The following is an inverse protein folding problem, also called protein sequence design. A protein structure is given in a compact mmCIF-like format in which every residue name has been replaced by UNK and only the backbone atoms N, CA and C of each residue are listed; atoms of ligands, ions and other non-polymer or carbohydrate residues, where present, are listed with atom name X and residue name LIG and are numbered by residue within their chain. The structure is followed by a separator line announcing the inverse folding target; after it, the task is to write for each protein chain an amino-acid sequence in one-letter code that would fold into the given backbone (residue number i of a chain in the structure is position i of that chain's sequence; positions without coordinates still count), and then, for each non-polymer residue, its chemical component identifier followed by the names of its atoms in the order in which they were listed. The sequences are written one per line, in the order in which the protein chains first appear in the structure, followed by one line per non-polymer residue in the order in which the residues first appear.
data_IF_903809367069
#
_entry.id   IF_903809367069
#
_cell.length_a   1.000
_cell.length_b   1.000
_cell.length_c   1.000
_cell.angle_alpha   90.00
_cell.angle_beta   90.00
_cell.angle_gamma   90.00
#
_symmetry.space_group_name_H-M   'P 1'
#
loop_
_entity.id
_entity.type
_entity.pdbx_description
1 polymer ?
#
# COMPACT_ATOMS: atom_id res chain seq x y z
N UNK A 1 16.04 -2.20 -4.79
CA UNK A 1 15.63 -1.32 -5.55
C UNK A 1 14.87 -0.47 -5.50
N UNK A 2 15.03 1.20 -6.04
CA UNK A 2 14.33 2.41 -5.68
C UNK A 2 13.43 1.83 -6.83
N UNK A 3 12.11 1.62 -6.85
CA UNK A 3 10.91 1.43 -7.66
C UNK A 3 10.86 3.06 -7.91
N UNK A 4 11.00 2.42 -9.85
CA UNK A 4 10.91 3.83 -10.74
C UNK A 4 9.94 3.67 -11.77
N UNK A 5 9.14 4.80 -12.55
CA UNK A 5 8.30 5.01 -13.05
C UNK A 5 8.84 6.36 -14.59
N UNK A 6 8.78 4.90 -15.99
CA UNK A 6 9.68 5.97 -17.05
C UNK A 6 8.50 7.31 -17.00
N UNK A 7 9.04 8.28 -17.50
CA UNK A 7 8.16 9.56 -17.98
C UNK A 7 6.96 8.98 -19.23
N UNK A 8 7.23 7.75 -20.09
CA UNK A 8 6.52 7.41 -21.24
C UNK A 8 5.64 6.72 -20.53
N UNK A 9 5.28 5.83 -19.32
CA UNK A 9 4.97 5.27 -18.84
C UNK A 9 3.68 6.41 -17.61
N UNK A 10 4.51 7.41 -17.47
CA UNK A 10 3.41 8.00 -16.78
C UNK A 10 2.46 8.96 -17.79
N UNK A 11 3.23 9.37 -19.05
CA UNK A 11 2.60 9.93 -19.66
C UNK A 11 1.58 9.43 -20.26
N UNK A 12 1.69 7.87 -20.98
CA UNK A 12 0.21 7.35 -21.11
C UNK A 12 -0.49 6.71 -20.32
N UNK A 13 0.00 6.37 -19.09
CA UNK A 13 -1.11 6.14 -18.09
C UNK A 13 -1.76 7.56 -17.64
N UNK A 14 -2.08 8.45 -17.56
CA UNK A 14 -2.46 9.79 -17.50
C UNK A 14 -2.82 10.84 -18.24
N UNK A 15 -2.63 10.67 -19.78
CA UNK A 15 -2.48 11.88 -20.57
C UNK A 15 -3.96 12.28 -21.09
N UNK A 16 -5.06 11.47 -19.98
CA UNK A 16 -6.40 11.60 -20.35
C UNK A 16 -6.58 12.08 -19.26
N UNK A 17 -6.94 11.68 -18.01
CA UNK A 17 -6.82 12.24 -16.67
C UNK A 17 -6.16 13.60 -16.29
N UNK A 18 -5.00 13.95 -17.04
CA UNK A 18 -4.08 14.88 -16.39
C UNK A 18 -4.33 15.51 -17.56
N UNK A 19 -5.05 15.77 -18.59
CA UNK A 19 -5.27 16.31 -19.80
C UNK A 19 -3.69 16.75 -20.41
N UNK A 20 -2.38 15.81 -20.08
CA UNK A 20 -1.15 15.99 -20.59
C UNK A 20 -1.11 16.32 -22.63
N UNK A 21 0.10 17.30 -22.48
CA UNK A 21 0.20 16.99 -24.02
C UNK A 21 1.89 17.57 -23.86
N UNK A 22 2.65 16.75 -24.82
CA UNK A 22 3.84 16.60 -25.12
C UNK A 22 4.62 18.73 -25.76
N UNK A 23 4.75 19.24 -24.55
CA UNK A 23 5.94 20.21 -25.70
C UNK A 23 6.76 20.41 -26.32
N UNK A 24 8.07 19.55 -25.76
CA UNK A 24 9.46 19.32 -26.17
C UNK A 24 9.85 18.23 -25.73
N UNK A 25 11.17 17.86 -25.76
CA UNK A 25 12.01 16.81 -25.31
C UNK A 25 11.78 15.63 -25.11
N UNK A 26 10.39 14.87 -26.48
CA UNK A 26 10.84 14.06 -26.45
C UNK A 26 11.25 12.48 -26.52
N UNK A 27 12.38 12.90 -27.01
CA UNK A 27 13.95 12.26 -26.46
C UNK A 27 14.40 11.50 -25.30
N UNK A 28 13.58 12.57 -24.39
CA UNK A 28 13.86 12.45 -22.97
C UNK A 28 13.03 11.17 -22.15
N UNK A 29 11.72 10.83 -22.78
CA UNK A 29 10.59 10.04 -22.43
C UNK A 29 11.47 8.64 -22.03
N UNK A 30 12.39 8.22 -21.84
CA UNK A 30 12.72 7.00 -21.43
C UNK A 30 13.65 7.66 -19.76
N UNK A 31 13.74 8.66 -19.53
CA UNK A 31 13.74 9.31 -17.69
C UNK A 31 13.09 8.69 -17.10
N UNK A 32 13.35 8.52 -15.82
CA UNK A 32 12.75 8.18 -14.41
C UNK A 32 11.96 8.44 -13.68
N UNK A 33 11.19 8.61 -13.01
CA UNK A 33 11.02 9.14 -11.81
C UNK A 33 11.05 8.40 -10.78
N UNK A 34 11.60 8.78 -9.48
CA UNK A 34 11.67 7.49 -8.71
C UNK A 34 11.48 8.36 -7.50
N UNK A 35 11.12 9.60 -7.22
CA UNK A 35 10.42 10.60 -6.00
C UNK A 35 9.42 11.04 -6.37
N UNK A 36 8.34 10.48 -5.51
CA UNK A 36 7.06 10.72 -5.43
C UNK A 36 6.58 12.41 -5.18
N UNK A 37 7.92 13.18 -4.25
CA UNK A 37 7.63 14.28 -4.28
C UNK A 37 7.81 15.10 -5.36
N UNK A 38 6.97 16.11 -5.44
CA UNK A 38 7.32 17.56 -6.44
C UNK A 38 8.37 18.92 -5.90
N UNK A 39 8.65 19.55 -6.79
CA UNK A 39 9.09 20.71 -6.76
C UNK A 39 8.26 21.70 -7.63
N UNK A 40 8.28 23.11 -7.24
CA UNK A 40 7.94 24.34 -7.93
C UNK A 40 8.91 25.44 -7.87
N UNK A 41 9.47 25.54 -9.21
CA UNK A 41 10.68 25.95 -9.76
C UNK A 41 10.91 27.41 -9.09
N UNK A 42 9.90 28.17 -8.57
CA UNK A 42 10.12 29.63 -7.86
C UNK A 42 11.28 29.72 -7.59
N UNK A 43 11.74 29.24 -6.27
CA UNK A 43 13.22 30.05 -5.75
C UNK A 43 14.45 29.68 -6.83
N UNK A 44 14.17 28.53 -7.58
CA UNK A 44 15.22 28.22 -8.39
C UNK A 44 15.52 29.41 -9.52
N UNK A 45 14.62 30.18 -10.06
CA UNK A 45 14.32 30.93 -10.78
C UNK A 45 14.63 32.08 -10.35
N UNK A 46 14.85 32.56 -9.17
CA UNK A 46 16.14 33.38 -8.59
C UNK A 46 17.21 33.61 -8.69
N UNK A 47 17.87 32.52 -9.00
CA UNK A 47 19.42 32.01 -8.97
C UNK A 47 19.91 31.23 -8.06
N UNK A 48 18.79 30.71 -6.57
CA UNK A 48 19.21 29.86 -5.48
C UNK A 48 19.01 28.23 -5.78
N UNK A 49 20.28 27.88 -5.96
CA UNK A 49 20.27 26.50 -5.85
C UNK A 49 20.58 25.38 -4.32
N UNK A 50 21.39 25.79 -3.46
CA UNK A 50 21.67 25.41 -2.38
C UNK A 50 20.70 24.08 -1.93
N UNK A 51 19.61 23.92 -1.83
CA UNK A 51 18.29 23.10 -1.90
C UNK A 51 17.41 22.69 -2.70
N UNK A 52 18.29 23.01 -4.39
CA UNK A 52 17.25 22.43 -5.50
C UNK A 52 16.82 20.68 -5.53
N UNK A 53 15.80 20.32 -4.88
CA UNK A 53 15.67 19.37 -4.98
C UNK A 53 15.14 18.53 -7.04
N UNK A 54 16.34 18.37 -7.45
CA UNK A 54 16.16 17.93 -8.60
C UNK A 54 15.77 16.77 -9.36
N UNK A 55 15.58 16.06 -8.39
CA UNK A 55 15.34 14.56 -8.38
C UNK A 55 13.87 14.42 -8.51
N UNK A 56 13.03 15.56 -8.37
CA UNK A 56 11.74 15.59 -8.23
C UNK A 56 10.70 15.77 -9.79
N UNK A 57 9.60 15.76 -9.77
CA UNK A 57 9.15 16.33 -11.38
C UNK A 57 9.03 17.67 -10.78
N UNK A 58 9.44 18.47 -11.99
CA UNK A 58 9.36 19.91 -11.90
C UNK A 58 8.23 20.77 -12.15
N UNK A 59 7.49 21.73 -11.39
CA UNK A 59 6.18 22.59 -11.75
C UNK A 59 6.59 23.77 -12.43
N UNK A 60 6.11 24.33 -13.19
CA UNK A 60 6.00 25.69 -13.60
C UNK A 60 4.17 25.92 -13.39
N UNK A 61 4.34 26.76 -12.97
CA UNK A 61 2.95 27.59 -12.65
C UNK A 61 2.42 28.84 -13.05
N UNK A 62 1.94 29.39 -13.11
CA UNK A 62 1.30 30.89 -13.20
C UNK A 62 2.35 32.01 -12.58
N UNK A 63 2.35 31.84 -10.94
CA UNK A 63 3.66 32.45 -10.53
C UNK A 63 4.99 32.26 -11.28
N UNK A 64 5.56 31.52 -11.21
CA UNK A 64 6.70 30.79 -12.16
C UNK A 64 6.57 31.91 -13.35
N UNK A 65 5.22 31.54 -14.19
CA UNK A 65 6.03 32.15 -15.88
C UNK A 65 5.46 33.58 -15.68
N UNK A 66 4.61 34.38 -15.00
CA UNK A 66 4.52 35.74 -14.34
C UNK A 66 6.10 36.48 -14.21
N UNK A 67 6.61 35.65 -13.25
CA UNK A 67 8.11 36.05 -13.06
C UNK A 67 8.95 36.17 -14.26
N UNK A 68 9.07 35.03 -14.91
CA UNK A 68 9.64 35.06 -15.87
C UNK A 68 9.41 36.13 -16.89
N UNK A 69 8.01 36.37 -17.10
CA UNK A 69 7.90 37.52 -18.05
C UNK A 69 7.72 38.78 -17.84
N UNK A 70 7.89 39.26 -15.85
CA UNK A 70 8.02 40.51 -15.68
C UNK A 70 9.24 40.65 -15.70
N UNK A 71 10.69 39.54 -15.28
CA UNK A 71 11.84 39.90 -14.72
C UNK A 71 12.57 39.29 -15.73
N UNK A 72 13.92 40.08 -16.07
CA UNK A 72 14.91 39.52 -17.15
C UNK A 72 15.99 38.54 -16.54
N UNK A 73 15.36 37.10 -16.24
CA UNK A 73 16.51 36.03 -15.63
C UNK A 73 17.09 35.71 -16.92
N UNK A 74 18.70 35.79 -15.92
CA UNK A 74 19.88 35.31 -17.05
C UNK A 74 19.89 34.12 -17.46
N UNK A 75 20.00 33.94 -18.59
CA UNK A 75 20.44 32.66 -19.72
C UNK A 75 20.97 31.99 -18.92
N UNK A 76 21.97 32.12 -17.48
CA UNK A 76 22.99 31.24 -16.78
C UNK A 76 21.83 30.41 -15.75
N UNK A 77 21.14 31.23 -15.40
CA UNK A 77 20.03 30.19 -14.62
C UNK A 77 19.26 29.64 -15.27
N UNK A 78 18.76 29.30 -16.58
CA UNK A 78 18.17 28.10 -17.21
C UNK A 78 19.50 27.24 -17.20
N UNK A 79 20.19 27.55 -17.88
CA UNK A 79 21.55 26.41 -18.13
C UNK A 79 22.08 25.55 -16.93
N UNK A 80 22.12 26.29 -15.93
CA UNK A 80 21.87 25.99 -14.63
C UNK A 80 20.98 24.69 -14.59
N UNK A 81 19.83 25.27 -14.38
CA UNK A 81 18.27 23.95 -13.85
C UNK A 81 18.30 22.91 -15.26
N UNK A 82 19.27 23.23 -16.34
CA UNK A 82 19.10 22.42 -16.90
C UNK A 82 20.51 21.26 -17.40
N UNK A 83 21.34 21.81 -16.33
CA UNK A 83 22.58 20.67 -16.09
C UNK A 83 22.20 20.22 -14.89
N UNK A 84 21.02 19.93 -14.57
CA UNK A 84 20.65 18.92 -13.44
C UNK A 84 20.02 18.05 -14.09
N UNK A 85 19.67 16.76 -13.48
CA UNK A 85 19.09 15.37 -13.97
C UNK A 85 18.17 15.24 -13.38
N UNK A 86 17.40 16.18 -14.09
CA UNK A 86 15.51 16.31 -13.79
C UNK A 86 15.32 15.74 -14.70
N UNK A 87 14.03 14.71 -13.91
CA UNK A 87 13.37 13.78 -14.55
C UNK A 87 12.28 14.53 -15.90
N UNK A 88 11.51 15.14 -15.66
CA UNK A 88 10.89 16.05 -16.19
C UNK A 88 10.10 17.93 -15.39
N UNK A 89 10.08 18.39 -16.46
CA UNK A 89 9.55 19.80 -16.31
C UNK A 89 7.47 19.87 -16.98
N UNK A 90 6.99 19.91 -15.70
CA UNK A 90 5.37 19.97 -16.08
C UNK A 90 5.13 21.78 -15.87
N UNK A 91 4.47 21.94 -17.38
CA UNK A 91 3.90 23.81 -17.28
C UNK A 91 2.51 23.41 -17.07
N UNK A 92 1.61 24.24 -16.01
CA UNK A 92 0.28 24.11 -15.85
C UNK A 92 -0.36 24.76 -16.51
N UNK A 93 -1.77 24.73 -16.63
CA UNK A 93 -2.91 25.53 -17.48
C UNK A 93 -2.53 26.08 -18.62
N UNK A 94 -1.78 25.08 -19.74
CA UNK A 94 -1.59 25.50 -20.68
C UNK A 94 -0.62 26.87 -20.83
N UNK A 95 0.00 27.17 -19.89
CA UNK A 95 0.89 28.31 -20.26
C UNK A 95 1.77 28.20 -21.43
N UNK A 96 2.23 29.58 -21.61
CA UNK A 96 3.25 29.68 -22.53
C UNK A 96 4.61 29.40 -22.30
N UNK A 97 5.27 28.58 -22.36
CA UNK A 97 6.49 28.67 -22.39
C UNK A 97 7.87 29.42 -23.17
N UNK A 98 8.64 29.95 -22.21
CA UNK A 98 9.52 30.52 -23.05
C UNK A 98 10.46 29.89 -23.90
N UNK A 99 10.92 30.24 -25.14
CA UNK A 99 11.32 29.60 -26.14
C UNK A 99 12.71 28.85 -26.12
N UNK A 100 13.77 29.37 -24.65
CA UNK A 100 14.63 29.18 -24.36
C UNK A 100 14.53 28.23 -23.56
N UNK A 101 13.71 27.97 -22.82
CA UNK A 101 13.34 27.03 -22.09
C UNK A 101 13.26 25.08 -22.92
N UNK A 102 11.92 25.64 -24.34
CA UNK A 102 12.20 24.45 -25.24
C UNK A 102 13.33 24.49 -25.95
N UNK A 103 14.44 25.45 -26.36
CA UNK A 103 15.38 24.48 -26.76
C UNK A 103 16.07 23.73 -25.93
N UNK A 104 16.47 24.55 -24.60
CA UNK A 104 17.46 23.41 -23.56
C UNK A 104 16.62 22.23 -23.44
N UNK A 105 15.45 22.80 -22.76
CA UNK A 105 14.80 21.12 -23.40
C UNK A 105 14.94 20.10 -24.43
N UNK A 106 15.15 20.71 -25.70
CA UNK A 106 15.34 19.84 -26.73
C UNK A 106 16.93 19.52 -26.51
N UNK A 107 17.61 20.26 -26.19
CA UNK A 107 19.64 20.09 -26.12
C UNK A 107 19.50 18.80 -25.29
N UNK A 108 19.14 19.13 -23.73
CA UNK A 108 19.52 18.24 -23.05
C UNK A 108 18.50 17.17 -22.90
N UNK A 109 17.68 16.93 -23.51
CA UNK A 109 16.56 15.86 -23.74
C UNK A 109 15.78 15.21 -22.37
N UNK A 110 15.39 16.72 -22.07
CA UNK A 110 14.46 17.03 -20.76
C UNK A 110 12.91 17.35 -21.19
N UNK A 111 12.24 15.89 -20.78
CA UNK A 111 10.59 16.57 -21.09
C UNK A 111 10.21 17.14 -20.52
N UNK A 112 8.95 17.98 -21.85
CA UNK A 112 8.55 19.23 -20.95
C UNK A 112 7.19 18.55 -21.32
N UNK A 113 6.05 18.83 -20.57
CA UNK A 113 4.91 18.33 -20.54
C UNK A 113 4.17 19.18 -20.08
N UNK A 114 2.68 20.08 -20.97
CA UNK A 114 1.83 20.41 -20.29
C UNK A 114 0.70 20.06 -20.13
N UNK A 115 -0.41 20.93 -19.51
CA UNK A 115 -1.48 20.37 -18.38
C UNK A 115 -2.65 21.61 -18.70
N UNK A 116 -3.62 21.18 -18.99
CA UNK A 116 -4.63 22.13 -18.65
C UNK A 116 -4.94 22.49 -17.32
N UNK A 117 -4.65 21.55 -16.68
CA UNK A 117 -5.23 21.73 -15.53
C UNK A 117 -4.35 22.77 -14.20
N UNK A 118 -4.71 23.06 -13.23
CA UNK A 118 -4.16 24.33 -12.38
C UNK A 118 -3.41 23.22 -11.68
N UNK A 119 -2.60 24.28 -11.19
CA UNK A 119 -1.32 23.80 -10.65
C UNK A 119 -1.69 22.81 -8.86
N UNK A 120 -2.82 23.79 -8.63
CA UNK A 120 -2.98 22.94 -7.02
C UNK A 120 -3.79 21.03 -7.22
N UNK A 121 -4.58 21.28 -8.52
CA UNK A 121 -5.24 19.58 -8.52
C UNK A 121 -4.24 18.81 -8.98
N UNK A 122 -3.60 19.80 -10.10
CA UNK A 122 -2.76 18.62 -10.72
C UNK A 122 -1.31 18.18 -9.78
N UNK A 123 -1.11 19.45 -9.25
CA UNK A 123 0.19 19.08 -7.91
C UNK A 123 -0.80 17.91 -6.75
N UNK A 124 -2.19 17.76 -6.67
CA UNK A 124 -2.48 16.43 -5.89
C UNK A 124 -2.61 14.95 -6.40
N UNK A 125 -2.70 15.53 -7.83
CA UNK A 125 -3.25 14.43 -8.33
C UNK A 125 -1.86 13.23 -8.94
N UNK A 126 -0.92 14.19 -9.08
CA UNK A 126 0.55 14.01 -9.67
C UNK A 126 1.31 12.90 -7.96
N UNK A 127 1.17 13.69 -7.31
CA UNK A 127 1.58 13.11 -6.22
C UNK A 127 1.09 11.87 -5.45
N UNK A 128 0.06 11.72 -5.48
CA UNK A 128 -1.02 10.62 -4.96
C UNK A 128 -0.93 9.50 -6.20
N UNK A 129 -0.74 9.97 -7.45
CA UNK A 129 -0.22 8.69 -8.60
C UNK A 129 1.15 8.07 -7.80
N UNK A 130 2.15 9.40 -8.33
CA UNK A 130 3.57 8.63 -7.82
C UNK A 130 4.08 8.40 -6.63
N UNK A 131 2.79 8.58 -5.56
CA UNK A 131 3.30 7.86 -4.17
C UNK A 131 2.47 6.25 -4.36
N UNK A 132 1.43 5.98 -5.18
CA UNK A 132 0.84 5.01 -5.40
C UNK A 132 1.96 3.92 -6.08
N UNK A 133 2.43 4.85 -7.11
CA UNK A 133 3.54 3.66 -8.08
C UNK A 133 4.48 3.36 -7.25
N UNK A 134 5.26 4.30 -6.76
CA UNK A 134 6.36 3.97 -6.08
C UNK A 134 6.20 3.19 -4.89
N UNK A 135 5.48 3.63 -4.46
CA UNK A 135 5.22 2.78 -3.13
C UNK A 135 5.74 1.45 -3.00
N UNK A 136 6.57 1.53 -1.28
CA UNK A 136 7.69 -0.03 -1.38
C UNK A 136 6.36 -1.26 -1.47
N UNK A 137 6.90 -2.10 -2.33
CA UNK A 137 6.03 -3.44 -2.23
C UNK A 137 6.67 -5.07 -2.15
N UNK A 138 6.20 -6.06 -1.53
CA UNK A 138 6.34 -7.29 -1.32
C UNK A 138 5.71 -8.01 -1.74
N UNK A 139 6.46 -9.22 -2.91
CA UNK A 139 5.55 -10.29 -3.16
C UNK A 139 5.39 -11.59 -1.52
N UNK A 140 4.06 -12.19 -1.08
CA UNK A 140 3.83 -12.95 -0.06
C UNK A 140 3.48 -13.84 -0.56
N UNK A 141 3.82 -15.24 -0.21
CA UNK A 141 3.18 -16.78 -0.63
C UNK A 141 2.15 -16.97 0.39
N UNK A 142 0.76 -16.68 -0.35
CA UNK A 142 -0.61 -17.27 1.43
C UNK A 142 -1.42 -16.87 0.15
N UNK A 143 -2.84 -17.03 1.00
CA UNK A 143 -4.24 -16.34 0.85
C UNK A 143 -4.97 -15.37 1.51
N UNK A 144 -4.86 -14.09 0.63
CA UNK A 144 -5.75 -13.16 1.47
C UNK A 144 -7.00 -13.05 1.15
N UNK A 145 -8.25 -12.60 2.07
CA UNK A 145 -9.24 -12.75 2.35
C UNK A 145 -9.95 -11.71 3.73
N UNK A 146 -10.78 -11.24 2.95
CA UNK A 146 -11.45 -10.33 3.51
C UNK A 146 -12.41 -10.79 4.95
N UNK A 147 -12.43 -10.47 5.84
CA UNK A 147 -13.04 -11.68 6.56
C UNK A 147 -13.92 -10.54 7.61
N UNK A 148 -15.52 -10.22 7.68
CA UNK A 148 -16.20 -9.35 8.18
C UNK A 148 -15.37 -7.97 8.24
N UNK A 149 -14.67 -7.94 6.84
CA UNK A 149 -14.34 -5.96 7.03
C UNK A 149 -12.60 -6.06 7.07
N UNK A 150 -12.41 -6.94 7.59
CA UNK A 150 -10.97 -7.09 7.66
C UNK A 150 -9.79 -7.73 7.21
N UNK A 151 -9.16 -7.18 6.63
CA UNK A 151 -8.25 -8.44 5.39
C UNK A 151 -6.80 -9.32 6.42
N UNK A 152 -7.31 -10.62 6.02
CA UNK A 152 -6.32 -11.37 6.77
C UNK A 152 -5.36 -12.10 5.93
N UNK A 153 -4.29 -12.23 6.28
CA UNK A 153 -3.66 -12.63 5.06
C UNK A 153 -3.04 -14.25 5.78
N UNK A 154 -3.86 -15.68 5.49
CA UNK A 154 -3.44 -16.74 5.71
C UNK A 154 -1.80 -17.01 5.15
N UNK A 155 -1.15 -17.69 5.99
CA UNK A 155 -0.17 -18.01 5.63
C UNK A 155 0.30 -19.30 6.26
N UNK A 156 1.57 -20.30 5.36
CA UNK A 156 2.11 -21.62 6.00
C UNK A 156 2.36 -22.49 5.08
N UNK A 157 2.97 -23.58 5.39
CA UNK A 157 3.71 -24.49 4.65
C UNK A 157 2.71 -25.04 3.20
N UNK A 158 3.56 -25.57 2.47
CA UNK A 158 2.76 -25.87 0.95
C UNK A 158 1.46 -27.33 1.45
N UNK A 159 0.32 -27.00 1.24
CA UNK A 159 -0.58 -28.57 1.36
C UNK A 159 -0.76 -28.23 2.53
N UNK A 160 -1.19 -27.30 3.63
CA UNK A 160 -1.69 -27.26 5.21
C UNK A 160 -3.05 -26.92 4.68
N UNK A 161 -3.67 -26.60 3.39
CA UNK A 161 -4.61 -26.47 3.52
C UNK A 161 -5.35 -24.71 3.41
N UNK A 162 -4.76 -23.93 2.93
CA UNK A 162 -4.76 -22.39 2.96
C UNK A 162 -5.88 -22.50 2.17
N UNK A 163 -5.58 -22.99 0.63
CA UNK A 163 -6.83 -22.65 -0.18
C UNK A 163 -7.96 -23.03 0.61
N UNK A 164 -8.02 -24.11 0.59
CA UNK A 164 -9.51 -24.97 1.22
C UNK A 164 -10.28 -23.83 2.57
N UNK A 165 -9.06 -23.36 3.50
CA UNK A 165 -9.99 -23.23 4.43
C UNK A 165 -10.33 -21.37 4.19
N UNK A 166 -9.52 -20.95 2.74
CA UNK A 166 -10.24 -19.45 2.38
C UNK A 166 -11.66 -20.30 1.56
N UNK A 167 -11.81 -21.05 0.89
CA UNK A 167 -13.08 -21.96 0.21
C UNK A 167 -13.87 -21.86 1.29
N UNK A 168 -13.52 -22.45 2.41
CA UNK A 168 -14.95 -22.74 2.86
C UNK A 168 -15.40 -21.06 3.67
N UNK A 169 -14.18 -20.08 3.76
CA UNK A 169 -14.34 -18.78 4.65
C UNK A 169 -15.32 -18.37 3.63
N UNK A 170 -15.17 -18.02 2.18
CA UNK A 170 -16.23 -17.66 0.81
C UNK A 170 -17.46 -18.50 1.25
N UNK A 171 -17.57 -19.35 0.79
CA UNK A 171 -19.15 -20.08 1.23
C UNK A 171 -19.69 -19.75 2.91
N UNK A 172 -18.90 -19.03 3.73
CA UNK A 172 -19.50 -18.20 4.48
C UNK A 172 -19.91 -16.97 4.43
N UNK A 173 -19.69 -16.08 3.48
CA UNK A 173 -19.91 -15.28 2.79
C UNK A 173 -18.69 -14.21 3.17
N UNK A 174 -17.42 -14.93 3.08
CA UNK A 174 -16.28 -13.93 3.19
C UNK A 174 -15.95 -13.98 2.13
N UNK A 175 -14.79 -12.70 1.77
CA UNK A 175 -14.09 -12.20 0.31
C UNK A 175 -12.89 -12.77 -0.26
N UNK A 176 -12.31 -13.30 -1.48
CA UNK A 176 -11.40 -13.74 -1.62
C UNK A 176 -10.81 -12.17 -2.40
N UNK A 177 -9.38 -11.88 -1.89
CA UNK A 177 -8.68 -10.96 -2.36
C UNK A 177 -7.19 -11.61 -3.21
N UNK A 178 -6.89 -12.52 -2.82
CA UNK A 178 -6.04 -13.38 -3.79
C UNK A 178 -5.22 -14.44 -3.03
N UNK A 179 -5.68 -15.67 -4.17
CA UNK A 179 -4.60 -17.05 -3.62
C UNK A 179 -3.31 -17.05 -4.22
N UNK A 180 -2.29 -17.87 -3.94
CA UNK A 180 -1.11 -17.99 -3.84
C UNK A 180 0.02 -16.95 -3.77
N UNK A 181 -0.45 -16.28 -4.31
CA UNK A 181 0.60 -15.03 -4.69
C UNK A 181 -0.16 -13.29 -4.52
N UNK A 182 0.54 -13.05 -3.40
CA UNK A 182 -0.09 -11.80 -2.84
C UNK A 182 1.11 -11.06 -3.34
N UNK A 183 0.63 -9.75 -3.66
CA UNK A 183 1.20 -8.46 -3.66
C UNK A 183 0.71 -7.51 -2.69
N UNK A 184 2.01 -7.19 -1.57
CA UNK A 184 1.57 -6.44 -0.34
C UNK A 184 2.28 -4.94 -0.80
N UNK A 185 1.68 -3.67 -0.72
CA UNK A 185 2.00 -2.40 -0.81
C UNK A 185 1.99 -1.63 0.36
N UNK A 186 2.78 -0.70 0.75
CA UNK A 186 2.68 -0.17 2.28
C UNK A 186 2.78 1.61 1.21
N UNK A 187 1.10 1.80 1.71
CA UNK A 187 0.70 2.67 1.09
C UNK A 187 1.03 4.40 2.04
N UNK A 188 0.29 5.49 1.56
CA UNK A 188 0.31 6.60 3.13
C UNK A 188 -0.11 6.48 4.36
N UNK A 189 0.28 6.93 5.01
CA UNK A 189 -0.21 6.71 6.25
C UNK A 189 0.14 4.80 7.65
N UNK A 190 1.21 4.32 6.60
CA UNK A 190 1.94 3.21 7.12
C UNK A 190 0.52 2.14 6.81
N UNK A 191 -0.40 2.25 6.19
CA UNK A 191 -1.46 1.24 5.40
C UNK A 191 -0.38 0.15 4.16
N UNK A 192 -0.76 -1.00 5.06
CA UNK A 192 -0.51 -2.28 4.24
C UNK A 192 -1.50 -2.63 3.36
N UNK A 193 -1.41 -2.80 2.03
CA UNK A 193 -3.05 -2.97 1.34
C UNK A 193 -2.08 -3.92 -0.06
N UNK A 194 -2.83 -5.35 0.26
CA UNK A 194 -2.85 -6.42 -0.43
C UNK A 194 -3.37 -6.56 -1.74
N UNK A 195 -2.97 -7.09 -2.57
CA UNK A 195 -3.49 -6.97 -3.51
C UNK A 195 -3.20 -8.84 -4.51
N UNK A 196 -4.23 -9.41 -5.43
CA UNK A 196 -3.66 -10.57 -6.10
C UNK A 196 -2.67 -10.12 -7.51
N UNK A 197 -2.00 -10.59 -8.16
CA UNK A 197 -1.63 -10.79 -9.54
C UNK A 197 -2.65 -10.56 -10.20
N UNK A 198 -2.37 -10.11 -11.50
CA UNK A 198 -4.17 -9.17 -12.41
C UNK A 198 -4.20 -10.44 -13.49
N UNK A 199 -3.07 -11.66 -13.78
CA UNK A 199 -3.41 -12.79 -14.36
C UNK A 199 -4.15 -13.74 -13.91
N UNK A 200 -3.87 -14.38 -12.57
CA UNK A 200 -4.61 -15.49 -11.95
C UNK A 200 -6.07 -14.63 -11.18
N UNK A 201 -5.68 -13.40 -11.21
CA UNK A 201 -6.69 -12.99 -10.33
C UNK A 201 -8.51 -13.82 -10.09
N UNK A 202 -8.77 -13.70 -8.65
CA UNK A 202 -10.53 -14.39 -8.60
C UNK A 202 -10.26 -15.72 -8.89
N UNK A 203 -9.41 -16.29 -9.79
CA UNK A 203 -8.63 -17.71 -9.42
C UNK A 203 -8.28 -18.16 -8.07
N UNK A 204 -8.76 -19.69 -8.18
CA UNK A 204 -7.74 -20.86 -6.84
C UNK A 204 -7.87 -21.69 -7.29
N UNK A 205 -6.47 -22.62 -6.81
CA UNK A 205 -5.85 -23.76 -7.34
C UNK A 205 -6.52 -24.88 -6.28
N UNK A 206 -7.40 -25.41 -6.50
CA UNK A 206 -7.97 -26.49 -5.54
C UNK A 206 -7.61 -28.21 -5.85
N UNK A 207 -6.71 -28.53 -5.17
CA UNK A 207 -5.96 -30.22 -5.37
C UNK A 207 -6.95 -30.93 -5.41
N UNK A 208 -6.93 -31.96 -6.68
CA UNK A 208 -8.17 -32.79 -7.02
C UNK A 208 -9.26 -32.26 -7.73
N UNK A 209 -9.46 -31.28 -7.78
CA UNK A 209 -10.52 -30.21 -9.11
C UNK A 209 -9.27 -29.14 -9.91
N UNK A 210 -8.46 -28.60 -9.63
CA UNK A 210 -7.85 -27.83 -10.56
C UNK A 210 -8.54 -26.40 -10.22
N UNK A 211 -7.93 -25.66 -11.08
CA UNK A 211 -8.33 -24.00 -11.20
C UNK A 211 -9.62 -23.95 -11.23
N UNK A 212 -10.25 -23.03 -10.39
CA UNK A 212 -11.51 -22.81 -10.23
C UNK A 212 -12.01 -21.14 -10.41
N UNK A 213 -13.09 -20.66 -10.99
CA UNK A 213 -12.95 -19.14 -10.74
C UNK A 213 -14.14 -18.61 -9.72
N UNK A 214 -14.09 -18.58 -8.84
CA UNK A 214 -14.73 -17.56 -7.63
C UNK A 214 -15.83 -16.34 -7.65
N UNK A 215 -15.40 -15.55 -8.43
CA UNK A 215 -16.30 -14.81 -8.92
C UNK A 215 -17.56 -15.58 -9.83
N UNK A 216 -17.14 -16.37 -10.53
CA UNK A 216 -18.38 -17.18 -11.32
C UNK A 216 -18.94 -17.96 -10.89
N UNK A 217 -18.64 -18.69 -9.58
CA UNK A 217 -19.09 -20.08 -8.72
C UNK A 217 -20.19 -19.53 -7.44
N UNK A 218 -19.58 -18.22 -7.19
CA UNK A 218 -19.73 -17.71 -5.94
C UNK A 218 -20.77 -15.99 -5.77
N UNK A 219 -20.60 -15.53 -7.11
CA UNK A 219 -20.83 -14.22 -7.42
C UNK A 219 -19.74 -13.29 -7.07
N UNK A 220 -20.29 -12.02 -7.76
CA UNK A 220 -19.35 -10.59 -7.87
C UNK A 220 -19.38 -9.90 -6.40
N UNK A 221 -20.22 -10.72 -5.34
CA UNK A 221 -19.50 -10.01 -4.06
C UNK A 221 -18.54 -10.64 -3.54
N UNK A 222 -18.25 -11.98 -3.80
CA UNK A 222 -17.31 -13.07 -3.27
C UNK A 222 -15.96 -13.32 -3.72
N UNK A 223 -15.65 -11.42 -4.42
CA UNK A 223 -14.28 -11.36 -4.58
C UNK A 223 -14.32 -9.88 -4.26
N UNK A 224 -13.04 -9.45 -4.70
CA UNK A 224 -12.51 -7.80 -4.20
C UNK A 224 -11.06 -7.85 -4.95
N UNK A 225 -10.46 -6.65 -5.51
CA UNK A 225 -9.16 -6.41 -6.09
C UNK A 225 -8.31 -5.89 -5.12
N UNK A 226 -8.41 -5.76 -3.75
CA UNK A 226 -7.85 -5.63 -2.96
C UNK A 226 -8.49 -5.40 -1.20
N UNK A 227 -7.10 -5.46 -0.39
CA UNK A 227 -7.93 -4.91 0.95
C UNK A 227 -6.61 -4.58 1.80
N UNK A 228 -6.85 -4.01 3.07
CA UNK A 228 -5.24 -3.65 3.70
C UNK A 228 -5.38 -5.28 4.43
N UNK A 229 -4.20 -5.30 5.15
CA UNK A 229 -3.15 -6.13 6.04
C UNK A 229 -3.14 -6.26 7.48
N UNK A 230 -4.50 -6.25 7.89
CA UNK A 230 -4.55 -5.76 8.90
C UNK A 230 -4.28 -6.96 10.42
N UNK A 231 -4.61 -8.51 9.95
CA UNK A 231 -4.16 -9.35 10.51
C UNK A 231 -3.23 -10.43 9.84
N UNK A 232 -1.79 -11.09 10.15
CA UNK A 232 -1.56 -12.46 9.51
C UNK A 232 -1.88 -13.93 10.37
N UNK A 233 -2.46 -14.77 9.61
CA UNK A 233 -2.60 -16.01 10.34
C UNK A 233 -1.99 -16.91 9.70
N UNK A 234 -0.86 -17.75 10.35
CA UNK A 234 -0.05 -18.79 10.18
C UNK A 234 -0.88 -20.02 10.78
N UNK A 235 -1.00 -20.65 9.24
CA UNK A 235 -1.72 -22.15 9.64
C UNK A 235 -0.41 -23.10 10.20
N UNK A 236 -0.39 -23.92 11.05
CA UNK A 236 1.05 -24.42 11.11
C UNK A 236 0.05 -26.03 11.64
N UNK A 237 0.88 -27.30 11.43
CA UNK A 237 1.19 -28.82 11.22
C UNK A 237 0.51 -28.73 13.26
N UNK A 238 0.02 -29.59 13.31
CA UNK A 238 -0.03 -29.64 14.98
C UNK A 238 1.12 -30.88 15.48
N UNK A 239 2.42 -30.06 15.93
CA UNK A 239 3.22 -30.92 16.69
C UNK A 239 2.78 -30.89 18.36
N UNK A 240 2.73 -32.20 18.79
CA UNK A 240 2.13 -32.70 20.02
C UNK A 240 3.35 -31.59 20.77
N UNK A 241 4.04 -31.52 21.04
CA UNK A 241 5.19 -30.78 21.86
C UNK A 241 4.98 -29.23 21.87
N UNK A 242 4.61 -28.77 21.03
CA UNK A 242 4.55 -27.34 20.70
C UNK A 242 3.46 -26.80 21.85
N UNK A 243 3.27 -26.13 22.52
CA UNK A 243 1.99 -24.84 23.88
C UNK A 243 1.91 -23.76 22.85
N UNK A 244 0.75 -24.17 22.73
CA UNK A 244 -0.17 -23.46 22.32
C UNK A 244 -1.30 -22.19 23.10
N UNK A 245 -0.64 -20.78 22.98
CA UNK A 245 -1.09 -20.31 24.06
C UNK A 245 -2.64 -19.96 23.86
N UNK A 246 -2.88 -19.72 25.26
CA UNK A 246 -4.09 -20.61 26.00
C UNK A 246 -5.22 -19.51 26.22
N UNK A 247 -4.22 -18.90 26.84
CA UNK A 247 -5.13 -17.01 27.69
C UNK A 247 -5.25 -16.31 26.43
N UNK A 248 -4.06 -15.89 25.33
CA UNK A 248 -4.31 -14.67 24.84
C UNK A 248 -3.95 -13.54 25.56
N UNK A 249 -2.89 -13.62 26.55
CA UNK A 249 -2.33 -12.45 27.14
C UNK A 249 -1.46 -11.68 26.40
N UNK A 250 -0.30 -12.52 25.66
CA UNK A 250 0.56 -11.86 24.87
C UNK A 250 -0.06 -11.50 23.19
N UNK A 251 0.07 -10.40 22.71
CA UNK A 251 -0.21 -10.22 21.35
C UNK A 251 1.41 -10.22 20.95
N UNK A 252 1.20 -11.12 19.79
CA UNK A 252 2.30 -11.44 19.09
C UNK A 252 2.23 -10.35 17.30
N UNK A 253 3.32 -10.19 16.93
CA UNK A 253 3.24 -9.18 15.81
C UNK A 253 4.22 -9.55 15.09
N UNK A 254 3.91 -9.30 13.63
CA UNK A 254 5.12 -9.55 12.84
C UNK A 254 5.22 -8.63 12.15
N UNK A 255 6.57 -8.38 11.06
CA UNK A 255 6.74 -6.68 10.45
C UNK A 255 6.95 -7.00 9.09
N UNK A 256 6.03 -6.30 8.11
CA UNK A 256 5.89 -6.43 6.89
C UNK A 256 6.13 -4.94 6.63
N UNK A 257 7.43 -4.47 5.78
CA UNK A 257 7.68 -3.09 5.08
C UNK A 257 7.50 -2.50 6.18
N UNK A 258 8.21 -2.79 7.44
CA UNK A 258 8.30 -1.77 8.08
C UNK A 258 7.21 -1.74 9.42
N UNK A 259 6.17 -1.74 8.71
CA UNK A 259 4.80 -1.97 9.94
C UNK A 259 4.50 -3.29 10.86
N UNK A 260 3.96 -3.52 11.85
CA UNK A 260 3.95 -4.15 13.25
C UNK A 260 2.42 -4.46 12.36
N UNK A 261 1.80 -6.00 11.92
CA UNK A 261 0.71 -6.55 11.98
C UNK A 261 0.63 -7.31 12.90
N UNK A 262 -0.91 -7.26 13.70
CA UNK A 262 -1.08 -8.47 15.02
C UNK A 262 -0.88 -9.94 13.65
N UNK A 263 -0.12 -10.99 15.07
CA UNK A 263 -0.07 -12.55 14.20
C UNK A 263 -0.62 -13.35 14.95
N UNK A 264 -1.27 -14.42 14.72
CA UNK A 264 -1.97 -15.22 14.95
C UNK A 264 -1.65 -16.84 14.33
N UNK A 265 -0.98 -17.66 14.94
CA UNK A 265 -0.69 -19.35 14.94
C UNK A 265 -1.61 -19.83 15.27
N UNK A 266 -2.32 -20.66 14.29
CA UNK A 266 -3.35 -21.85 14.20
C UNK A 266 -3.34 -22.87 14.20
N UNK A 267 -3.15 -24.03 15.08
CA UNK A 267 -2.61 -24.98 14.63
C UNK A 267 -3.99 -26.06 13.98
N UNK A 268 -3.43 -26.83 12.23
CA UNK A 268 -4.44 -27.66 11.96
C UNK A 268 -4.40 -29.00 12.47
N UNK A 269 -5.55 -29.29 12.83
CA UNK A 269 -5.99 -30.94 13.00
C UNK A 269 -7.42 -30.95 12.80
N UNK A 270 -7.09 -33.16 11.89
CA UNK A 270 -8.77 -33.18 11.94
C UNK A 270 -9.89 -32.69 12.39
N UNK A 271 -10.89 -32.06 12.20
CA UNK A 271 -12.10 -32.20 13.41
C UNK A 271 -11.81 -30.98 13.68
N UNK A 272 -11.25 -29.99 13.15
CA UNK A 272 -10.76 -28.52 13.58
C UNK A 272 -11.55 -27.63 12.79
N UNK A 273 -12.62 -26.98 13.20
CA UNK A 273 -13.06 -25.89 12.17
C UNK A 273 -12.30 -24.60 11.71
N UNK A 274 -10.89 -24.57 10.93
CA UNK A 274 -10.19 -23.58 10.80
C UNK A 274 -10.79 -22.33 10.32
N UNK A 275 -11.61 -22.32 8.91
CA UNK A 275 -12.38 -21.42 8.81
C UNK A 275 -13.06 -20.36 9.89
N UNK A 276 -14.51 -21.12 11.15
CA UNK A 276 -14.21 -20.99 12.10
C UNK A 276 -13.51 -20.24 12.80
N UNK A 277 -12.35 -20.79 13.12
CA UNK A 277 -11.57 -20.16 14.18
C UNK A 277 -11.05 -19.11 13.74
N UNK A 278 -10.64 -18.92 11.91
CA UNK A 278 -9.81 -17.39 11.79
C UNK A 278 -11.34 -16.38 11.64
N UNK A 279 -11.94 -16.61 11.61
CA UNK A 279 -13.53 -15.66 12.22
C UNK A 279 -13.42 -15.13 13.52
N UNK A 280 -13.44 -16.05 14.36
CA UNK A 280 -13.09 -15.69 15.76
C UNK A 280 -12.07 -14.63 15.77
N UNK A 281 -10.75 -15.50 14.90
CA UNK A 281 -9.50 -14.49 15.91
C UNK A 281 -9.85 -13.01 14.76
N UNK A 282 -9.80 -12.60 13.64
CA UNK A 282 -10.54 -11.66 12.90
C UNK A 282 -11.97 -10.63 13.61
N UNK A 283 -13.03 -11.29 14.30
CA UNK A 283 -13.61 -10.51 15.52
C UNK A 283 -12.60 -10.14 16.49
N UNK A 284 -12.11 -10.80 17.20
CA UNK A 284 -11.29 -10.81 18.43
C UNK A 284 -10.20 -9.40 18.05
N UNK A 285 -9.80 -9.72 16.93
CA UNK A 285 -8.79 -8.62 16.65
C UNK A 285 -9.42 -7.17 16.72
N UNK A 286 -10.65 -7.42 16.04
CA UNK A 286 -11.39 -6.19 16.06
C UNK A 286 -11.73 -5.68 17.34
N UNK A 287 -12.16 -6.35 18.26
CA UNK A 287 -12.40 -6.04 19.36
C UNK A 287 -11.17 -4.89 20.09
N UNK A 288 -10.14 -6.16 20.16
CA UNK A 288 -8.84 -5.22 20.66
C UNK A 288 -8.57 -3.65 19.99
N UNK A 289 -8.46 -3.51 18.97
CA UNK A 289 -8.90 -2.30 18.06
C UNK A 289 -9.71 -1.33 18.66
N UNK A 290 -10.76 -1.99 19.38
CA UNK A 290 -11.50 -1.41 19.75
C UNK A 290 -11.41 -0.69 21.80
N UNK A 291 -10.21 -1.41 21.79
CA UNK A 291 -9.76 -1.59 23.57
C UNK A 291 -10.55 -2.43 24.46
N UNK A 292 -11.43 -3.39 23.41
CA UNK A 292 -11.55 -4.84 24.46
C UNK A 292 -10.57 -6.16 24.66
N UNK A 293 -10.54 -6.35 25.95
CA UNK A 293 -9.49 -7.78 25.77
C UNK A 293 -9.72 -8.60 26.96
N UNK A 294 -10.57 -9.25 26.27
CA UNK A 294 -11.11 -10.22 26.73
C UNK A 294 -10.67 -11.40 27.85
N UNK A 295 -9.52 -11.76 27.61
CA UNK A 295 -7.98 -12.07 28.65
C UNK A 295 -7.72 -11.52 29.26
N UNK A 296 -7.77 -10.29 29.64
CA UNK A 296 -6.91 -9.60 30.63
C UNK A 296 -8.52 -9.36 31.32
N UNK A 297 -9.50 -8.92 30.80
CA UNK A 297 -10.65 -8.51 32.26
C UNK A 297 -10.90 -10.08 32.75
N UNK A 298 -10.94 -11.57 32.40
CA UNK A 298 -11.05 -12.44 32.72
C UNK A 298 -9.67 -12.31 33.99
N UNK A 299 -8.94 -12.61 33.70
CA UNK A 299 -7.79 -12.60 33.96
C UNK A 299 -8.11 -11.23 35.37
N UNK A 300 -8.55 -10.21 35.30
CA UNK A 300 -8.94 -9.05 36.36
C UNK A 300 -9.82 -9.87 37.29
N UNK A 301 -11.21 -10.66 37.09
CA UNK A 301 -11.91 -11.18 38.04
C UNK A 301 -11.33 -12.43 38.44
N UNK A 302 -10.68 -12.76 38.06
CA UNK A 302 -10.27 -14.41 38.35
C UNK A 302 -9.24 -13.42 39.65
N UNK A 303 -8.43 -12.64 39.66
CA UNK A 303 -7.59 -12.01 40.72
C UNK A 303 -8.71 -11.46 41.60
N UNK A 304 -9.76 -10.77 41.41
CA UNK A 304 -10.70 -10.84 42.52
C UNK A 304 -11.22 -11.38 43.15
N UNK A 305 -11.65 -12.42 42.51
CA UNK A 305 -12.27 -13.55 42.88
C UNK A 305 -11.79 -14.19 44.08
N UNK A 306 -10.27 -14.58 44.01
CA UNK A 306 -8.95 -14.88 44.62
C UNK A 306 -9.04 -14.13 46.03
N UNK A 307 -8.89 -12.58 45.68
CA UNK A 307 -8.67 -11.93 46.92
C UNK A 307 -10.74 -12.12 47.69
N UNK A 308 -10.73 -11.99 47.38
CA UNK A 308 -12.13 -12.09 48.27
C UNK A 308 -12.37 -13.23 48.64
N UNK A 309 -11.95 -14.41 48.17
CA UNK A 309 -11.38 -15.93 49.27
C UNK A 309 -10.60 -15.63 50.17
N UNK A 310 -9.51 -15.11 49.86
CA UNK A 310 -8.62 -15.38 50.82
C UNK A 310 -9.15 -14.29 52.14
N UNK A 311 -9.57 -13.29 51.52
CA UNK A 311 -10.44 -11.92 52.63
C UNK A 311 -11.52 -12.93 53.74
N UNK A 312 -12.20 -13.73 52.81
CA UNK A 312 -13.34 -14.14 53.85
C UNK A 312 -12.31 -15.49 54.68
N UNK A 313 -11.43 -16.11 53.91
CA UNK A 313 -10.84 -17.19 55.30
C UNK A 313 -10.17 -16.71 55.98
N UNK A 314 -9.82 -15.39 56.29
CA UNK A 314 -9.20 -14.82 57.14
C UNK A 314 -10.42 -14.37 58.22
N UNK A 315 -11.19 -13.87 57.54
CA UNK A 315 -12.38 -13.76 58.64
C UNK A 315 -13.12 -14.58 59.47
N UNK A 316 -13.17 -16.06 58.90
CA UNK A 316 -13.16 -17.40 59.57
C UNK A 316 -12.37 -17.72 60.71
N UNK A 317 -11.55 -17.13 60.48
CA UNK A 317 -10.05 -17.54 61.49
C UNK A 317 -9.96 -16.37 62.72
N UNK A 318 -10.56 -15.39 62.58
CA UNK A 318 -10.96 -14.58 63.87
C UNK A 318 -12.29 -14.56 64.56
#
# INVERSE_FOLDING_TARGET
MDKSITIKDFFEKNETEFSLEIASGEEGLNRKIGVAEINRLGLVLTGFFDYFPYQRVQIIGLGEITYLKSHKVHEEVFEKIFSYEIPTIIVTRSLEIPLEFLKLSKEKKIPIIKTALETGKFSTGITLFLEDVLAPSIVKHGVLVNVSGMGVLIFGNASIGKSETALELIKRGHVLVADDVVEIKRQFGDVLVGSGEELIRHHMEIRGIGIIDIRNLFGIFSVMDSTKVELLVQLENWAGEKEYERLGLDDKYSEILGVRIPEVTIPVKPGRNIAGIIEIAAMNQRLKLRGYHAAQDLNKRLIEMMREEDRKKNLEKQ
#
